data_IF_106610573490
#
_entry.id   IF_106610573490
#
_cell.length_a   1.000
_cell.length_b   1.000
_cell.length_c   1.000
_cell.angle_alpha   90.00
_cell.angle_beta   90.00
_cell.angle_gamma   90.00
#
_symmetry.space_group_name_H-M   'P 1'
#
loop_
_entity.id
_entity.type
_entity.pdbx_description
1 polymer ?
#
# COMPACT_ATOMS: atom_id res chain seq x y z
N UNK A 1 11.43 -0.78 -21.82
CA UNK A 1 12.25 -2.20 -22.00
C UNK A 1 12.15 -2.96 -19.94
N UNK A 2 11.30 -3.07 -19.25
CA UNK A 2 10.99 -3.56 -18.20
C UNK A 2 12.01 -4.86 -17.54
N UNK A 3 13.28 -4.28 -17.03
CA UNK A 3 14.07 -5.19 -16.15
C UNK A 3 13.08 -5.48 -15.04
N UNK A 4 12.69 -7.09 -15.11
CA UNK A 4 11.88 -7.44 -13.83
C UNK A 4 13.21 -8.63 -13.29
N UNK A 5 13.76 -8.08 -12.11
CA UNK A 5 14.88 -9.31 -11.82
C UNK A 5 13.93 -10.45 -10.73
N UNK A 6 14.06 -11.14 -11.06
CA UNK A 6 13.54 -12.47 -10.71
C UNK A 6 14.37 -13.06 -9.31
N UNK A 7 14.08 -13.29 -8.55
CA UNK A 7 14.57 -14.35 -7.63
C UNK A 7 14.22 -15.47 -7.27
N UNK A 8 14.84 -16.45 -7.68
CA UNK A 8 15.24 -17.99 -7.71
C UNK A 8 15.28 -18.79 -6.32
N UNK A 9 14.47 -19.10 -5.72
CA UNK A 9 14.50 -19.86 -4.70
C UNK A 9 14.49 -21.71 -4.61
N UNK A 10 15.65 -21.97 -4.00
CA UNK A 10 15.85 -23.58 -3.85
C UNK A 10 14.59 -24.16 -3.38
N UNK A 11 13.31 -24.51 -3.76
CA UNK A 11 12.31 -25.57 -2.91
C UNK A 11 12.56 -27.12 -2.54
N UNK A 12 13.11 -27.41 -3.84
CA UNK A 12 13.62 -29.25 -3.21
C UNK A 12 13.91 -29.49 -4.71
N UNK A 13 13.82 -30.92 -4.99
CA UNK A 13 13.87 -31.93 -5.65
C UNK A 13 13.09 -32.31 -5.54
N UNK A 14 12.44 -32.74 -6.95
CA UNK A 14 11.33 -33.64 -7.40
C UNK A 14 11.43 -34.43 -8.60
N UNK A 15 11.10 -36.01 -8.59
CA UNK A 15 11.15 -37.21 -9.57
C UNK A 15 10.44 -36.37 -10.93
N UNK A 16 10.60 -36.67 -11.94
CA UNK A 16 9.65 -36.41 -12.96
C UNK A 16 10.05 -37.63 -13.68
N UNK A 17 8.85 -37.93 -14.80
CA UNK A 17 8.54 -38.92 -15.79
C UNK A 17 9.20 -38.00 -17.40
N UNK A 18 10.48 -38.77 -17.92
CA UNK A 18 10.20 -38.11 -19.19
C UNK A 18 9.66 -38.69 -20.04
N UNK A 19 8.61 -38.05 -20.84
CA UNK A 19 7.90 -38.46 -21.53
C UNK A 19 8.16 -39.03 -22.73
N UNK A 20 9.23 -38.72 -23.01
CA UNK A 20 9.85 -39.66 -24.69
C UNK A 20 10.75 -41.10 -24.02
N UNK A 21 11.19 -41.38 -22.68
CA UNK A 21 12.37 -42.61 -22.18
C UNK A 21 11.24 -43.64 -21.33
N UNK A 22 10.35 -42.71 -20.32
CA UNK A 22 9.23 -42.84 -19.21
C UNK A 22 10.32 -43.38 -18.17
N UNK A 23 11.84 -42.73 -17.97
CA UNK A 23 12.92 -42.53 -17.02
C UNK A 23 12.74 -41.68 -15.66
N UNK A 24 12.38 -42.05 -14.89
CA UNK A 24 12.47 -41.03 -13.68
C UNK A 24 13.90 -40.19 -13.46
N UNK A 25 13.52 -38.86 -13.56
CA UNK A 25 14.97 -38.08 -13.37
C UNK A 25 14.18 -36.99 -12.70
N UNK A 26 15.32 -36.92 -11.30
CA UNK A 26 15.38 -35.76 -10.18
C UNK A 26 15.60 -34.46 -10.83
N UNK A 27 14.91 -33.58 -10.57
CA UNK A 27 14.98 -32.10 -11.29
C UNK A 27 14.67 -31.39 -10.06
N UNK A 28 15.71 -30.14 -10.11
CA UNK A 28 15.54 -29.31 -8.92
C UNK A 28 14.19 -28.19 -9.21
N UNK A 29 13.02 -28.51 -8.24
CA UNK A 29 12.20 -27.37 -8.37
C UNK A 29 12.83 -25.92 -7.48
N UNK A 30 12.16 -24.96 -8.42
CA UNK A 30 12.99 -23.74 -8.05
C UNK A 30 11.61 -22.65 -7.97
N UNK A 31 11.28 -22.25 -6.95
CA UNK A 31 10.44 -20.98 -7.20
C UNK A 31 11.05 -19.76 -8.05
N UNK A 32 10.40 -19.04 -9.19
CA UNK A 32 10.62 -18.10 -9.89
C UNK A 32 9.90 -16.83 -9.08
N UNK A 33 9.90 -15.88 -8.19
CA UNK A 33 9.35 -14.52 -7.62
C UNK A 33 9.85 -13.49 -8.40
N UNK A 34 9.09 -13.01 -8.42
CA UNK A 34 9.17 -11.11 -9.11
C UNK A 34 9.83 -10.11 -7.61
N UNK A 35 10.56 -9.89 -7.82
CA UNK A 35 11.32 -8.80 -6.55
C UNK A 35 10.81 -7.00 -7.52
N UNK A 36 10.44 -6.90 -5.83
CA UNK A 36 9.70 -5.47 -5.85
C UNK A 36 11.12 -4.63 -6.68
N UNK A 37 10.60 -4.08 -8.24
CA UNK A 37 11.47 -2.94 -8.76
C UNK A 37 11.56 -1.51 -7.81
N UNK A 38 12.59 -1.20 -7.88
CA UNK A 38 12.94 0.20 -7.26
C UNK A 38 12.88 0.32 -5.50
N UNK A 39 12.93 -1.27 -4.85
CA UNK A 39 12.98 -1.22 -3.65
C UNK A 39 14.17 -0.43 -3.20
N UNK A 40 13.61 0.71 -2.29
CA UNK A 40 14.71 1.17 -1.16
C UNK A 40 14.24 1.41 0.08
N UNK A 41 15.44 0.89 1.48
CA UNK A 41 15.13 0.30 2.69
C UNK A 41 15.33 2.12 3.00
N UNK A 42 14.38 2.60 3.72
CA UNK A 42 14.39 3.81 4.17
C UNK A 42 14.27 3.35 5.76
N UNK A 43 14.93 4.04 6.60
CA UNK A 43 14.83 4.65 7.91
C UNK A 43 14.51 5.19 8.72
N UNK A 44 12.53 4.81 8.27
CA UNK A 44 11.89 6.28 8.66
C UNK A 44 12.12 7.23 9.56
N UNK A 45 12.34 6.73 10.59
CA UNK A 45 12.99 7.59 12.18
C UNK A 45 13.54 8.54 11.50
N UNK A 46 14.66 8.35 10.87
CA UNK A 46 15.63 9.33 10.49
C UNK A 46 15.42 9.91 9.63
N UNK A 47 14.36 9.85 8.53
CA UNK A 47 13.83 10.34 7.54
C UNK A 47 13.15 11.37 8.13
N UNK A 48 12.15 11.35 9.14
CA UNK A 48 11.22 12.33 9.77
C UNK A 48 12.06 13.14 10.76
N UNK A 49 12.83 12.69 11.35
CA UNK A 49 13.91 13.80 11.90
C UNK A 49 14.65 14.58 11.23
N UNK A 50 15.34 14.06 9.91
CA UNK A 50 15.86 14.90 8.78
C UNK A 50 14.82 16.61 8.18
N UNK A 51 13.43 15.72 7.78
CA UNK A 51 12.56 16.36 6.99
C UNK A 51 11.86 17.51 8.50
N UNK A 52 11.73 16.97 9.61
CA UNK A 52 11.35 17.91 10.69
C UNK A 52 11.77 19.49 10.63
N UNK A 53 12.91 19.84 10.45
CA UNK A 53 13.14 21.09 9.88
C UNK A 53 12.42 21.56 8.54
N UNK A 54 12.03 20.89 7.60
CA UNK A 54 11.19 21.42 6.87
C UNK A 54 9.86 21.72 7.48
N UNK A 55 9.36 22.89 7.68
CA UNK A 55 8.14 23.31 8.46
C UNK A 55 7.01 23.06 7.50
N UNK A 56 6.51 21.79 6.95
CA UNK A 56 5.59 21.38 6.23
C UNK A 56 4.38 20.31 7.22
N UNK A 57 3.59 21.26 7.75
CA UNK A 57 2.64 20.20 8.26
C UNK A 57 1.69 19.00 7.86
N UNK A 58 1.53 19.12 6.37
CA UNK A 58 1.12 17.98 5.39
C UNK A 58 1.89 17.15 5.41
N UNK A 59 3.11 17.35 5.13
CA UNK A 59 4.40 16.21 4.97
C UNK A 59 4.60 15.13 6.42
N UNK A 60 4.58 16.52 7.50
CA UNK A 60 4.86 15.52 9.24
C UNK A 60 3.70 14.63 8.85
N UNK A 61 2.41 15.46 8.72
CA UNK A 61 1.16 13.95 8.98
C UNK A 61 1.13 12.72 7.79
N UNK A 62 1.52 13.05 6.81
CA UNK A 62 1.85 11.79 5.91
C UNK A 62 3.24 11.00 6.82
N UNK A 63 4.24 11.31 6.85
CA UNK A 63 5.21 10.47 7.71
C UNK A 63 4.88 9.55 9.34
N UNK A 64 3.74 10.66 9.63
CA UNK A 64 2.91 10.12 10.77
C UNK A 64 2.30 9.31 10.63
N UNK A 65 1.30 9.33 9.46
CA UNK A 65 0.41 8.04 9.39
C UNK A 65 1.59 7.35 8.73
N UNK A 66 2.27 6.74 8.39
CA UNK A 66 3.26 6.01 7.81
C UNK A 66 3.85 5.24 8.96
N UNK A 67 3.95 6.20 10.05
CA UNK A 67 4.98 5.25 10.99
C UNK A 67 3.94 4.72 11.99
N UNK A 68 2.47 5.11 12.03
CA UNK A 68 1.57 4.53 12.95
C UNK A 68 0.79 3.63 11.84
N UNK A 69 1.03 2.73 11.31
CA UNK A 69 0.27 1.53 10.07
C UNK A 69 0.61 0.20 10.96
N UNK A 70 -0.44 -0.12 10.51
CA UNK A 70 -0.71 -1.71 11.24
C UNK A 70 -0.03 -2.95 10.15
N UNK A 71 0.16 -4.10 10.32
CA UNK A 71 0.30 -4.97 9.57
C UNK A 71 -0.61 -4.99 8.35
N UNK A 72 -1.50 -4.48 8.32
CA UNK A 72 -2.43 -4.31 6.88
C UNK A 72 -2.09 -3.20 6.29
N UNK A 73 -1.04 -2.07 6.82
CA UNK A 73 -1.02 -1.17 6.24
C UNK A 73 -1.93 -0.10 6.31
N UNK A 74 -2.84 -0.66 7.36
CA UNK A 74 -3.71 0.46 7.35
C UNK A 74 -3.50 1.65 9.28
N UNK A 75 -4.11 2.45 8.82
CA UNK A 75 -4.29 3.39 9.88
C UNK A 75 -5.52 3.66 10.35
N UNK A 76 -5.80 2.70 12.13
CA UNK A 76 -7.13 2.96 11.99
C UNK A 76 -7.57 3.89 13.11
N UNK A 77 -7.87 5.03 13.06
CA UNK A 77 -8.20 6.34 13.88
C UNK A 77 -9.16 6.78 13.17
N UNK A 78 -9.66 8.07 14.07
CA UNK A 78 -10.54 9.51 13.40
C UNK A 78 -10.00 10.22 12.92
N UNK A 79 -10.25 11.10 12.41
CA UNK A 79 -9.37 12.62 12.34
C UNK A 79 -9.16 13.23 13.51
N UNK A 80 -10.35 13.26 14.47
CA UNK A 80 -9.98 13.62 15.53
C UNK A 80 -8.92 13.58 16.76
N UNK A 81 -9.11 11.78 16.56
CA UNK A 81 -7.71 10.65 17.10
C UNK A 81 -6.44 11.25 16.76
N UNK A 82 -6.28 11.25 15.24
CA UNK A 82 -5.19 12.49 14.61
C UNK A 82 -5.16 13.30 15.15
N UNK A 83 -5.31 14.36 14.72
CA UNK A 83 -5.39 16.04 15.52
C UNK A 83 -4.77 15.82 16.58
N UNK A 84 -4.96 15.14 17.65
CA UNK A 84 -4.62 15.22 18.88
C UNK A 84 -4.00 15.16 19.11
N UNK A 85 -3.18 13.86 18.14
CA UNK A 85 -1.64 13.04 18.53
C UNK A 85 -0.44 13.70 17.96
N UNK A 86 -1.37 14.33 16.50
CA UNK A 86 -0.42 15.30 15.85
C UNK A 86 0.23 16.70 16.61
N UNK A 87 -1.10 17.25 17.59
CA UNK A 87 -1.19 18.43 17.89
C UNK A 87 -1.55 19.53 16.49
N UNK A 88 -2.18 18.90 15.63
CA UNK A 88 -2.63 19.89 14.15
C UNK A 88 -4.23 19.80 15.03
N UNK A 89 -4.71 21.51 14.17
CA UNK A 89 -6.13 21.51 13.97
C UNK A 89 -6.73 20.40 13.35
N UNK A 90 -8.00 20.32 13.20
CA UNK A 90 -8.85 19.16 12.94
C UNK A 90 -9.23 19.52 11.41
N UNK A 91 -8.61 20.63 11.14
CA UNK A 91 -9.17 21.66 9.53
C UNK A 91 -8.19 21.14 8.83
N UNK A 92 -6.86 21.56 9.29
CA UNK A 92 -5.58 20.91 8.98
C UNK A 92 -5.55 19.65 8.39
N UNK A 93 -5.93 18.44 9.66
CA UNK A 93 -5.70 17.27 9.09
C UNK A 93 -6.66 16.32 8.05
N UNK A 94 -7.62 17.38 8.02
CA UNK A 94 -9.50 16.97 7.24
C UNK A 94 -8.46 17.07 6.00
N UNK A 95 -8.47 18.17 5.19
CA UNK A 95 -7.97 19.37 4.28
C UNK A 95 -6.38 17.94 3.66
N UNK A 96 -5.75 17.51 4.61
CA UNK A 96 -4.39 16.38 3.91
C UNK A 96 -4.87 15.52 4.14
N UNK A 97 -5.60 14.38 4.56
CA UNK A 97 -6.15 13.56 4.23
C UNK A 97 -7.10 13.28 2.78
N UNK A 98 -7.74 14.25 3.06
CA UNK A 98 -8.68 14.89 1.71
C UNK A 98 -7.71 14.46 0.03
N UNK A 99 -6.87 15.67 0.78
CA UNK A 99 -5.30 15.50 -0.34
C UNK A 99 -4.94 14.52 -0.80
N UNK A 100 -4.56 13.39 0.16
CA UNK A 100 -3.38 12.35 -0.35
C UNK A 100 -4.81 11.12 -0.49
N UNK A 101 -5.98 11.23 -0.44
CA UNK A 101 -7.21 10.67 -0.76
C UNK A 101 -7.24 11.00 -2.63
N UNK A 102 -6.93 12.30 -3.00
CA UNK A 102 -7.34 12.34 -4.23
C UNK A 102 -5.69 13.02 -5.41
N UNK A 103 -4.58 12.67 -4.32
CA UNK A 103 -3.74 12.09 -5.27
C UNK A 103 -3.49 11.49 -6.55
N UNK A 104 -2.90 11.89 -7.66
CA UNK A 104 -2.79 10.21 -8.33
C UNK A 104 -1.52 10.04 -9.23
N UNK A 105 -0.93 8.55 -8.39
CA UNK A 105 -1.93 8.20 -7.53
C UNK A 105 -2.34 8.01 -6.23
N UNK A 106 -3.47 7.33 -5.82
CA UNK A 106 -3.84 8.17 -4.81
C UNK A 106 -2.85 7.85 -3.22
N UNK A 107 -2.66 8.66 -2.76
CA UNK A 107 -1.35 7.94 -1.55
C UNK A 107 -2.09 6.89 -0.51
N UNK A 108 -3.84 7.02 -0.35
CA UNK A 108 -4.63 6.32 0.70
C UNK A 108 -5.99 6.58 0.27
N UNK A 109 -6.50 5.47 0.33
CA UNK A 109 -8.26 5.22 0.52
C UNK A 109 -8.64 5.33 1.59
N UNK A 110 -10.09 5.68 1.91
CA UNK A 110 -10.66 6.07 3.02
C UNK A 110 -11.44 4.49 3.35
N UNK A 111 -11.31 3.44 4.16
CA UNK A 111 -12.46 2.28 4.22
C UNK A 111 -13.51 3.01 5.21
N UNK A 112 -13.15 3.38 6.17
CA UNK A 112 -14.83 4.08 6.86
C UNK A 112 -14.53 5.25 7.79
N UNK A 113 -15.22 5.90 8.44
CA UNK A 113 -15.31 7.26 9.26
C UNK A 113 -13.78 6.52 10.24
N UNK A 114 -13.36 5.88 10.85
CA UNK A 114 -12.02 5.76 11.59
C UNK A 114 -11.07 5.00 10.86
N UNK A 115 -11.16 4.24 9.67
CA UNK A 115 -9.75 3.53 8.62
C UNK A 115 -9.39 4.11 7.89
N UNK A 116 -8.32 4.02 7.48
CA UNK A 116 -7.80 4.67 6.21
C UNK A 116 -6.68 3.37 5.23
N UNK A 117 -6.60 3.05 4.83
CA UNK A 117 -5.43 2.00 3.66
C UNK A 117 -4.27 3.07 2.79
N UNK A 118 -3.08 2.97 3.04
CA UNK A 118 -2.03 3.43 2.28
C UNK A 118 -1.69 2.32 1.14
N UNK A 119 -1.24 3.06 0.11
CA UNK A 119 -1.46 2.29 -1.00
C UNK A 119 0.00 1.14 -0.63
N UNK A 120 -0.41 0.30 -1.15
CA UNK A 120 1.07 -0.76 -0.82
C UNK A 120 1.78 -1.19 -1.81
N UNK A 121 1.23 0.22 -3.47
CA UNK A 121 2.20 0.44 -4.13
C UNK A 121 3.23 1.37 -3.97
N UNK A 122 2.77 2.31 -3.19
CA UNK A 122 3.83 3.63 -2.48
C UNK A 122 4.80 2.91 -1.09
N UNK A 123 3.95 2.19 -0.34
CA UNK A 123 4.86 1.52 0.43
C UNK A 123 3.95 0.82 1.41
N UNK A 124 4.91 -0.16 1.40
CA UNK A 124 4.48 -1.61 1.95
C UNK A 124 5.35 -1.42 3.42
N UNK A 125 4.86 -2.26 4.50
CA UNK A 125 5.41 -2.21 5.89
C UNK A 125 5.57 -3.99 6.32
N UNK A 126 6.04 -4.51 5.65
CA UNK A 126 5.65 -6.16 5.81
C UNK A 126 6.29 -7.63 4.82
N UNK A 127 6.27 -8.49 4.72
CA UNK A 127 7.02 -9.08 3.53
C UNK A 127 5.92 -9.32 2.35
N UNK A 128 6.67 -9.60 1.01
CA UNK A 128 6.29 -9.46 0.11
C UNK A 128 4.96 -10.39 -0.16
N UNK A 129 4.92 -11.32 0.43
CA UNK A 129 3.61 -12.55 0.13
C UNK A 129 2.52 -11.64 0.61
N UNK A 130 2.83 -10.90 1.92
CA UNK A 130 1.43 -10.12 2.78
C UNK A 130 1.04 -9.27 1.48
N UNK A 131 2.13 -8.43 1.23
CA UNK A 131 1.42 -7.61 0.50
C UNK A 131 0.71 -7.80 -1.00
N UNK A 132 0.99 -9.09 -1.72
CA UNK A 132 -0.22 -9.21 -3.43
C UNK A 132 -1.20 -8.99 -1.98
N UNK A 133 -1.59 -10.38 -1.31
CA UNK A 133 -2.97 -10.06 -0.54
C UNK A 133 -3.94 -8.61 -0.68
N UNK A 134 -2.86 -7.93 0.22
CA UNK A 134 -3.11 -6.69 0.28
C UNK A 134 -3.58 -5.79 -0.73
N UNK A 135 -2.78 -5.48 -1.95
CA UNK A 135 -3.04 -5.28 -3.04
C UNK A 135 -4.38 -5.56 -4.10
N UNK A 136 -4.30 -7.09 -3.56
CA UNK A 136 -5.95 -7.33 -3.87
C UNK A 136 -6.67 -6.50 -3.37
N UNK A 137 -6.93 -6.21 -2.07
CA UNK A 137 -8.08 -5.74 -1.08
C UNK A 137 -7.93 -4.17 -1.42
N UNK A 138 -6.76 -3.86 -1.82
CA UNK A 138 -6.92 -2.02 -1.84
C UNK A 138 -7.31 -1.76 -2.90
N UNK A 139 -7.03 -3.01 -4.37
CA UNK A 139 -7.74 -2.32 -5.76
C UNK A 139 -9.37 -2.56 -5.36
N UNK A 140 -9.77 -3.97 -4.68
CA UNK A 140 -11.63 -3.74 -4.73
C UNK A 140 -12.14 -2.82 -3.99
N UNK A 141 -10.92 -2.07 -2.37
CA UNK A 141 -11.35 -1.25 -2.00
C UNK A 141 -11.78 0.21 -3.15
N UNK A 142 -10.72 0.53 -3.83
CA UNK A 142 -10.76 1.47 -4.49
C UNK A 142 -11.89 1.41 -5.81
N UNK A 143 -11.97 0.49 -6.06
CA UNK A 143 -13.16 0.38 -7.28
C UNK A 143 -14.90 0.24 -6.85
N UNK A 144 -14.95 0.29 -5.78
CA UNK A 144 -15.77 0.36 -4.69
C UNK A 144 -16.08 1.92 -4.74
N UNK A 145 -14.86 2.64 -4.00
CA UNK A 145 -15.03 4.08 -3.63
C UNK A 145 -15.66 4.63 -5.51
N UNK A 146 -14.89 4.74 -6.36
CA UNK A 146 -14.99 4.88 -7.53
C UNK A 146 -16.51 4.78 -7.98
N UNK A 147 -17.06 3.32 -7.81
CA UNK A 147 -18.63 3.40 -8.36
C UNK A 147 -19.54 4.22 -6.89
N UNK A 148 -19.33 4.43 -5.74
CA UNK A 148 -20.00 5.02 -4.75
C UNK A 148 -20.03 6.85 -5.43
N UNK A 149 -18.77 7.51 -5.83
CA UNK A 149 -19.08 9.05 -5.93
C UNK A 149 -18.98 8.82 -7.10
N UNK A 150 -19.52 8.28 -8.15
CA UNK A 150 -20.15 8.10 -9.53
C UNK A 150 -21.86 8.68 -9.18
N UNK A 151 -21.98 7.35 -8.21
CA UNK A 151 -23.79 7.63 -8.30
C UNK A 151 -23.81 8.68 -6.94
N UNK A 152 -23.01 9.18 -6.34
CA UNK A 152 -23.69 10.45 -6.11
C UNK A 152 -23.61 11.56 -6.35
N UNK A 153 -22.50 11.78 -7.40
CA UNK A 153 -22.43 12.74 -8.71
C UNK A 153 -23.45 12.59 -9.24
N UNK A 154 -23.98 11.53 -9.68
CA UNK A 154 -25.05 11.12 -10.65
C UNK A 154 -26.81 11.92 -10.04
N UNK A 155 -27.01 11.71 -8.50
CA UNK A 155 -27.82 11.89 -7.65
C UNK A 155 -28.10 13.35 -7.34
N UNK A 156 -26.62 13.67 -7.52
CA UNK A 156 -26.64 15.62 -7.29
C UNK A 156 -26.80 16.22 -8.74
N UNK A 157 -27.06 15.57 -9.90
CA UNK A 157 -26.72 16.20 -10.95
C UNK A 157 -28.66 16.19 -11.34
N UNK A 158 -29.02 15.22 -10.68
CA UNK A 158 -30.63 14.98 -10.98
C UNK A 158 -32.06 15.65 -10.30
N UNK A 159 -31.08 16.10 -9.03
CA UNK A 159 -31.10 16.84 -8.31
C UNK A 159 -31.30 18.91 -8.29
N UNK A 160 -31.28 19.34 -9.41
CA UNK A 160 -31.14 20.68 -10.04
C UNK A 160 -31.56 20.68 -11.08
#
# INVERSE_FOLDING_TARGET
>A
MKMTSKKQKYIGSEEFINAETGELVPMQVVSIEDKDFNFHKVWLQHLIESIDCISNQKLRLAFWIIDNLNKENQLVMTQRVIANKTSMSLDTVSKTMKALQTSDPPFLIKINSGAYMVNPNIIWKGSHTSRMGIIYDYSKSQAQQNVSEKAEKYNKQKNK
#
